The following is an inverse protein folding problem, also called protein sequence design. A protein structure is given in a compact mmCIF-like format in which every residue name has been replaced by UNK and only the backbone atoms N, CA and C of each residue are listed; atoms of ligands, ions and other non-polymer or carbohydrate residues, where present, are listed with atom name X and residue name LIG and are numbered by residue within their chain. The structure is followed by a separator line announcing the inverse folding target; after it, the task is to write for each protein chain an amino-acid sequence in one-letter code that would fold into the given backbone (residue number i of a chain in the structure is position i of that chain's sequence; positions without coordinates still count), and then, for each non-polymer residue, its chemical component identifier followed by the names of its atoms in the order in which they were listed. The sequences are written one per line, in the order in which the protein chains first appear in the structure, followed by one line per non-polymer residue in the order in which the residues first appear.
data_IF_394955560114
#
_entry.id   IF_394955560114
#
_cell.length_a   1.000
_cell.length_b   1.000
_cell.length_c   1.000
_cell.angle_alpha   90.00
_cell.angle_beta   90.00
_cell.angle_gamma   90.00
#
_symmetry.space_group_name_H-M   'P 1'
#
loop_
_entity.id
_entity.type
_entity.pdbx_description
1 polymer ?
#
# COMPACT_ATOMS: atom_id res chain seq x y z
N UNK A 1 20.57 8.94 23.14
CA UNK A 1 22.22 8.62 23.86
C UNK A 1 22.84 9.60 23.00
N UNK A 2 22.94 10.32 22.05
CA UNK A 2 23.79 11.15 21.03
C UNK A 2 23.26 12.23 21.82
N UNK A 3 22.11 12.76 22.15
CA UNK A 3 21.58 13.92 22.81
C UNK A 3 21.79 14.48 23.91
N UNK A 4 22.36 13.40 24.69
CA UNK A 4 22.83 13.21 26.38
C UNK A 4 24.57 13.22 26.17
N UNK A 5 24.75 13.19 24.95
CA UNK A 5 26.24 12.91 24.57
C UNK A 5 26.68 14.31 24.08
N UNK A 6 25.99 15.23 23.52
CA UNK A 6 26.00 16.52 23.46
C UNK A 6 25.87 17.43 24.37
N UNK A 7 25.10 17.29 25.31
CA UNK A 7 25.06 17.82 26.46
C UNK A 7 26.37 17.53 27.22
N UNK A 8 26.68 16.42 27.59
CA UNK A 8 27.94 16.31 28.39
C UNK A 8 29.17 16.64 28.31
N UNK A 9 28.89 17.68 26.65
CA UNK A 9 30.21 18.55 26.49
C UNK A 9 31.29 17.48 25.41
N UNK A 10 30.78 16.21 25.19
CA UNK A 10 31.52 15.44 24.17
C UNK A 10 32.19 14.83 25.38
N UNK A 11 32.12 14.47 26.77
CA UNK A 11 32.65 13.71 27.43
C UNK A 11 33.24 12.60 27.13
N UNK A 12 34.58 12.13 26.93
CA UNK A 12 35.32 11.16 26.78
C UNK A 12 34.81 9.96 27.09
N UNK A 13 35.01 9.90 28.65
CA UNK A 13 34.00 8.39 29.24
C UNK A 13 32.87 8.09 28.53
N UNK A 14 32.09 9.29 28.55
CA UNK A 14 30.65 8.87 28.08
C UNK A 14 30.63 8.57 26.67
N UNK A 15 31.53 9.25 25.76
CA UNK A 15 32.15 8.76 24.27
C UNK A 15 32.38 6.63 24.23
N UNK A 16 33.31 6.69 25.29
CA UNK A 16 33.70 5.05 25.23
C UNK A 16 32.54 4.37 25.54
N UNK A 17 31.84 4.15 27.20
CA UNK A 17 30.76 3.42 27.42
C UNK A 17 28.82 3.31 26.45
N UNK A 18 29.17 4.66 25.29
CA UNK A 18 27.83 4.43 24.65
C UNK A 18 28.41 4.89 23.47
N UNK A 19 29.52 4.08 22.82
CA UNK A 19 30.65 4.29 21.72
C UNK A 19 29.85 3.94 20.65
N UNK A 20 29.18 2.72 20.35
CA UNK A 20 28.36 2.06 18.98
C UNK A 20 27.35 2.70 19.15
N UNK A 21 26.14 2.85 20.07
CA UNK A 21 25.02 4.02 20.06
C UNK A 21 25.75 5.42 18.79
N UNK A 22 26.65 5.81 19.51
CA UNK A 22 27.21 7.46 19.10
C UNK A 22 27.93 7.23 17.95
N UNK A 23 28.68 5.97 17.44
CA UNK A 23 28.78 5.89 16.07
C UNK A 23 27.92 5.13 14.64
N UNK A 24 26.72 4.72 15.26
CA UNK A 24 25.67 4.45 14.59
C UNK A 24 24.96 5.91 14.14
N UNK A 25 24.68 6.50 15.01
CA UNK A 25 24.45 8.07 15.08
C UNK A 25 24.87 9.27 14.05
N UNK A 26 26.60 8.86 14.23
CA UNK A 26 26.82 9.79 13.31
C UNK A 26 27.29 9.11 11.75
N UNK A 27 27.19 7.89 11.78
CA UNK A 27 27.58 7.42 10.51
C UNK A 27 25.85 7.59 9.91
N UNK A 28 25.01 7.54 10.48
CA UNK A 28 23.65 7.88 10.20
C UNK A 28 23.34 8.94 9.31
N UNK A 29 23.56 10.04 10.23
CA UNK A 29 24.49 11.38 9.94
C UNK A 29 24.65 11.54 8.31
N UNK A 30 26.05 11.05 8.89
CA UNK A 30 27.05 11.20 7.32
C UNK A 30 26.42 10.60 5.80
N UNK A 31 25.71 9.17 6.09
CA UNK A 31 24.70 8.88 4.50
C UNK A 31 23.45 10.05 4.84
N UNK A 32 22.93 10.65 5.41
CA UNK A 32 21.98 11.42 5.18
C UNK A 32 22.61 13.14 4.66
N UNK A 33 23.82 13.09 4.76
CA UNK A 33 24.44 14.18 4.58
C UNK A 33 24.94 14.28 2.82
N UNK A 34 25.55 13.34 2.72
CA UNK A 34 25.53 12.34 1.34
C UNK A 34 24.48 12.34 0.32
N UNK A 35 23.12 12.44 0.70
CA UNK A 35 22.08 12.14 -0.42
C UNK A 35 22.06 14.08 -1.46
N UNK A 36 22.31 13.52 -2.45
CA UNK A 36 21.53 14.82 -3.17
C UNK A 36 20.59 14.98 -3.53
N UNK A 37 20.59 16.42 -2.93
CA UNK A 37 19.11 16.65 -2.64
C UNK A 37 18.72 17.18 -1.30
N UNK A 38 18.73 18.54 -0.55
CA UNK A 38 18.27 18.86 0.59
C UNK A 38 17.30 17.88 1.31
N UNK A 39 17.66 18.18 2.89
CA UNK A 39 16.70 18.08 3.68
C UNK A 39 15.82 16.61 3.86
N UNK A 40 16.45 15.88 4.41
CA UNK A 40 15.26 14.50 4.50
C UNK A 40 13.62 15.53 5.21
N UNK A 41 12.68 14.73 4.29
CA UNK A 41 11.53 15.39 4.49
C UNK A 41 10.66 15.52 6.04
N UNK A 42 10.23 16.32 6.54
CA UNK A 42 9.91 16.03 7.70
C UNK A 42 8.39 14.87 7.84
N UNK A 43 8.60 14.30 8.97
CA UNK A 43 7.20 13.51 9.03
C UNK A 43 6.11 14.21 8.67
N UNK A 44 5.92 15.61 9.12
CA UNK A 44 4.50 15.93 8.71
C UNK A 44 4.41 15.68 7.15
N UNK A 45 5.82 16.64 6.62
CA UNK A 45 5.16 16.64 5.10
C UNK A 45 5.17 15.13 4.52
N UNK A 46 5.64 14.16 4.63
CA UNK A 46 5.55 12.88 4.39
C UNK A 46 4.35 12.61 4.66
N UNK A 47 3.96 12.91 5.73
CA UNK A 47 2.13 12.19 5.95
C UNK A 47 1.20 13.20 5.21
N UNK A 48 1.36 14.45 5.25
CA UNK A 48 0.43 14.98 3.91
C UNK A 48 0.71 14.69 2.50
N UNK A 49 1.75 14.38 1.96
CA UNK A 49 2.01 13.55 0.64
C UNK A 49 1.42 12.39 0.43
N UNK A 50 1.68 11.53 1.75
CA UNK A 50 0.80 9.92 1.49
C UNK A 50 -1.02 10.36 1.76
N UNK A 51 -1.60 11.24 2.50
CA UNK A 51 -3.18 11.85 2.53
C UNK A 51 -3.82 11.65 1.55
N UNK A 52 -2.50 12.77 0.03
CA UNK A 52 -3.02 13.05 -0.51
C UNK A 52 -2.46 11.72 -1.82
N UNK A 53 -1.96 11.16 -1.62
CA UNK A 53 -1.75 10.44 -2.62
C UNK A 53 -3.23 9.03 -2.74
N UNK A 54 -2.98 8.80 -1.37
CA UNK A 54 -4.45 7.94 -0.64
C UNK A 54 -5.86 8.67 -1.46
N UNK A 55 -5.72 9.51 -1.12
CA UNK A 55 -7.39 10.46 -1.88
C UNK A 55 -7.49 10.59 -3.25
N UNK A 56 -6.04 11.04 -3.70
CA UNK A 56 -6.50 10.49 -5.65
C UNK A 56 -6.37 9.24 -6.07
N UNK A 57 -5.90 7.85 -5.20
CA UNK A 57 -5.88 6.68 -5.55
C UNK A 57 -7.50 6.34 -5.44
N UNK A 58 -7.90 6.63 -3.92
CA UNK A 58 -9.27 6.38 -3.82
C UNK A 58 -10.56 7.51 -4.52
N UNK A 59 -10.04 8.69 -5.22
CA UNK A 59 -11.02 8.95 -6.13
C UNK A 59 -11.06 8.19 -7.60
N UNK A 60 -9.29 8.05 -8.10
CA UNK A 60 -9.72 7.02 -9.38
C UNK A 60 -9.62 5.66 -9.26
N UNK A 61 -10.12 5.17 -8.27
CA UNK A 61 -10.40 4.16 -8.25
C UNK A 61 -12.24 3.75 -7.79
N UNK A 62 -12.63 5.04 -7.42
CA UNK A 62 -14.36 5.17 -7.86
C UNK A 62 -14.93 4.39 -8.53
N UNK A 63 -15.12 5.06 -10.11
CA UNK A 63 -15.54 4.62 -10.68
C UNK A 63 -15.26 2.98 -11.58
N UNK A 64 -13.87 2.60 -10.86
CA UNK A 64 -13.76 1.53 -11.53
C UNK A 64 -14.86 0.19 -10.31
N UNK A 65 -14.82 0.80 -8.88
CA UNK A 65 -15.79 0.40 -7.88
C UNK A 65 -17.03 0.17 -8.35
N UNK A 66 -17.61 1.12 -9.09
CA UNK A 66 -19.40 1.26 -9.80
C UNK A 66 -19.49 0.37 -10.36
N UNK A 67 -18.18 0.57 -11.76
CA UNK A 67 -18.46 -0.51 -12.80
C UNK A 67 -18.51 -1.74 -12.11
N UNK A 68 -17.54 -2.24 -11.36
CA UNK A 68 -17.21 -3.83 -10.94
C UNK A 68 -18.68 -4.36 -10.08
N UNK A 69 -19.22 -3.11 -8.99
CA UNK A 69 -20.56 -3.69 -8.82
C UNK A 69 -21.45 -3.67 -9.98
N UNK A 70 -21.71 -2.85 -10.52
CA UNK A 70 -22.86 -3.23 -11.78
C UNK A 70 -22.70 -4.24 -12.84
N UNK A 71 -21.55 -4.77 -13.17
CA UNK A 71 -21.23 -5.91 -13.63
C UNK A 71 -21.44 -7.17 -13.18
N UNK A 72 -21.43 -7.07 -11.45
CA UNK A 72 -21.38 -8.28 -10.72
C UNK A 72 -23.04 -8.45 -10.40
N UNK A 73 -23.86 -7.32 -10.50
CA UNK A 73 -25.64 -6.89 -10.29
C UNK A 73 -26.15 -7.76 -11.50
N UNK A 74 -25.61 -7.28 -12.69
CA UNK A 74 -25.71 -7.78 -14.47
C UNK A 74 -25.68 -9.26 -14.38
N UNK A 75 -24.65 -9.75 -14.07
CA UNK A 75 -24.13 -11.26 -14.06
C UNK A 75 -25.32 -12.18 -12.88
N UNK A 76 -25.80 -11.33 -11.85
CA UNK A 76 -26.77 -12.32 -10.88
C UNK A 76 -27.83 -11.97 -11.46
N UNK A 77 -28.39 -10.91 -12.07
CA UNK A 77 -29.70 -10.76 -13.12
C UNK A 77 -29.37 -11.89 -13.85
N UNK A 78 -28.96 -11.86 -14.84
CA UNK A 78 -28.57 -12.95 -16.03
C UNK A 78 -28.94 -14.33 -15.66
N UNK A 79 -28.07 -14.51 -14.20
CA UNK A 79 -28.32 -16.37 -13.82
C UNK A 79 -29.76 -16.02 -13.40
N UNK A 80 -30.01 -15.25 -12.95
CA UNK A 80 -31.60 -15.07 -12.25
C UNK A 80 -33.11 -15.31 -13.09
N UNK A 81 -32.78 -14.94 -14.16
CA UNK A 81 -33.24 -15.36 -15.80
C UNK A 81 -32.82 -16.52 -16.56
N UNK A 82 -31.70 -16.77 -16.41
CA UNK A 82 -31.71 -17.88 -17.19
C UNK A 82 -31.90 -19.42 -16.50
N UNK A 83 -31.75 -19.13 -14.70
CA UNK A 83 -32.96 -19.95 -13.87
C UNK A 83 -34.06 -20.22 -14.53
N UNK A 84 -34.71 -19.12 -13.96
CA UNK A 84 -36.50 -18.40 -14.18
C UNK A 84 -36.75 -19.32 -15.44
N UNK A 85 -36.28 -18.87 -16.14
CA UNK A 85 -36.21 -19.53 -17.83
C UNK A 85 -35.74 -20.97 -18.32
N UNK A 86 -35.26 -21.63 -17.44
CA UNK A 86 -34.92 -22.97 -17.61
C UNK A 86 -33.97 -23.19 -18.71
N UNK A 87 -33.45 -21.72 -18.96
CA UNK A 87 -32.37 -22.11 -20.60
C UNK A 87 -31.32 -22.95 -19.60
N UNK A 88 -30.81 -22.84 -18.50
CA UNK A 88 -29.53 -23.35 -18.06
C UNK A 88 -30.09 -24.72 -17.45
N UNK A 89 -31.05 -25.50 -17.82
CA UNK A 89 -31.37 -27.01 -17.92
C UNK A 89 -31.15 -27.05 -19.81
N UNK A 90 -31.94 -26.52 -20.50
CA UNK A 90 -31.65 -26.55 -21.77
C UNK A 90 -30.00 -26.68 -22.28
N UNK A 91 -29.29 -25.75 -21.51
CA UNK A 91 -28.53 -25.79 -21.72
C UNK A 91 -27.14 -27.06 -21.93
N UNK A 92 -27.31 -27.07 -20.22
CA UNK A 92 -26.74 -28.37 -19.70
C UNK A 92 -26.86 -29.93 -20.67
N UNK A 93 -28.30 -30.13 -20.83
CA UNK A 93 -28.71 -31.23 -21.71
C UNK A 93 -28.04 -30.90 -23.37
N UNK A 94 -28.26 -29.89 -24.10
CA UNK A 94 -26.72 -29.55 -25.18
C UNK A 94 -25.76 -29.82 -24.73
N UNK A 95 -25.05 -29.22 -23.88
CA UNK A 95 -23.69 -29.54 -23.76
C UNK A 95 -23.42 -31.24 -23.44
N UNK A 96 -24.45 -31.83 -22.61
CA UNK A 96 -24.46 -32.98 -22.74
C UNK A 96 -24.47 -34.05 -23.73
N UNK A 97 -25.21 -33.97 -24.76
CA UNK A 97 -25.16 -34.54 -26.33
C UNK A 97 -24.27 -34.39 -27.24
N UNK A 98 -24.05 -32.42 -27.46
CA UNK A 98 -22.44 -32.34 -28.14
C UNK A 98 -21.28 -33.42 -27.96
N UNK A 99 -21.08 -33.63 -26.22
CA UNK A 99 -19.97 -34.43 -25.52
C UNK A 99 -20.47 -36.11 -25.95
N UNK A 100 -20.89 -36.18 -26.21
CA UNK A 100 -21.32 -37.71 -26.48
C UNK A 100 -21.53 -38.11 -28.16
N UNK A 101 -21.30 -37.36 -28.90
CA UNK A 101 -21.05 -37.34 -30.28
C UNK A 101 -19.79 -37.33 -30.54
#
# INVERSE_FOLDING_TARGET
MYEAYRKSGYSIKFFEEHREEIQIHKAAKKAFDQLPGKKVPTRQSLNEEYHRLLSGKKEAYAEYRQVKKDMQEYLIAKQTVEHILGIDRKNRIITQQQNLD
#
